data_IF_299417487402
#
_entry.id   IF_299417487402
#
_cell.length_a   1.000
_cell.length_b   1.000
_cell.length_c   1.000
_cell.angle_alpha   90.00
_cell.angle_beta   90.00
_cell.angle_gamma   90.00
#
_symmetry.space_group_name_H-M   'P 1'
#
loop_
_entity.id
_entity.type
_entity.pdbx_description
1 polymer ?
#
# COMPACT_ATOMS: atom_id res chain seq x y z
N UNK A 1 -26.75 16.15 48.98
CA UNK A 1 -26.64 16.86 48.00
C UNK A 1 -25.69 16.46 47.02
N UNK A 2 -25.45 14.65 46.76
CA UNK A 2 -24.20 14.41 46.00
C UNK A 2 -24.56 14.26 44.74
N UNK A 3 -24.20 14.74 43.62
CA UNK A 3 -23.86 14.81 42.64
C UNK A 3 -23.13 13.67 41.72
N UNK A 4 -23.71 13.10 41.34
CA UNK A 4 -23.20 11.38 40.90
C UNK A 4 -22.30 12.09 39.57
N UNK A 5 -21.08 12.08 39.46
CA UNK A 5 -20.37 12.21 38.18
C UNK A 5 -20.53 10.87 37.53
N UNK A 6 -21.02 10.64 36.51
CA UNK A 6 -21.43 9.50 35.45
C UNK A 6 -20.06 9.83 34.61
N UNK A 7 -18.66 9.80 34.62
CA UNK A 7 -17.46 9.77 33.75
C UNK A 7 -18.08 8.51 32.71
N UNK A 8 -18.94 8.81 31.40
CA UNK A 8 -18.36 8.25 30.30
C UNK A 8 -17.50 7.55 30.04
N UNK A 9 -16.75 6.51 30.61
CA UNK A 9 -15.88 5.53 29.30
C UNK A 9 -16.80 5.29 28.48
N UNK A 10 -15.92 6.25 27.58
CA UNK A 10 -15.75 6.25 25.94
C UNK A 10 -14.45 4.96 26.16
N UNK A 11 -14.97 3.73 25.85
CA UNK A 11 -14.22 2.60 25.29
C UNK A 11 -14.06 2.73 23.87
N UNK A 12 -12.29 3.07 23.74
CA UNK A 12 -12.02 3.45 22.67
C UNK A 12 -11.53 2.13 22.15
N UNK A 13 -12.55 1.34 21.34
CA UNK A 13 -12.28 0.13 20.16
C UNK A 13 -11.43 0.93 19.38
N UNK A 14 -10.38 0.35 19.32
CA UNK A 14 -9.35 0.34 18.14
C UNK A 14 -9.91 0.38 16.96
N UNK A 15 -10.23 1.47 16.18
CA UNK A 15 -11.09 1.32 14.78
C UNK A 15 -10.25 0.56 13.95
N UNK A 16 -10.33 -0.82 13.71
CA UNK A 16 -8.81 -1.36 12.59
C UNK A 16 -9.38 -1.09 11.37
N UNK A 17 -8.66 0.29 11.20
CA UNK A 17 -8.31 0.83 9.70
C UNK A 17 -7.85 0.15 9.17
N UNK A 18 -8.52 -0.52 8.21
CA UNK A 18 -7.62 -1.41 6.78
C UNK A 18 -6.68 -0.52 6.00
N UNK A 19 -5.38 -0.78 6.11
CA UNK A 19 -4.26 0.12 4.98
C UNK A 19 -4.82 0.04 4.12
N UNK A 20 -5.35 1.26 3.11
CA UNK A 20 -5.62 1.08 1.00
C UNK A 20 -4.15 1.55 0.77
N UNK A 21 -3.62 0.94 -0.29
CA UNK A 21 -2.62 1.18 -1.15
C UNK A 21 -2.71 1.07 -2.34
N UNK A 22 -1.71 2.11 -3.21
CA UNK A 22 -1.96 1.52 -4.54
C UNK A 22 -1.37 0.28 -4.67
N UNK A 23 -2.09 -0.52 -5.53
CA UNK A 23 -1.37 -1.65 -6.49
C UNK A 23 -1.54 -1.63 -8.04
N UNK A 24 0.24 -1.56 -7.89
CA UNK A 24 0.65 -1.30 -9.79
C UNK A 24 1.86 -2.25 -9.86
N UNK A 25 1.76 -2.77 -11.30
CA UNK A 25 3.86 -2.84 -11.52
C UNK A 25 3.67 -3.22 -12.65
N UNK A 26 4.62 -3.50 -13.13
CA UNK A 26 5.86 -3.00 -14.67
C UNK A 26 6.76 -4.47 -14.25
N UNK A 27 6.00 -5.60 -15.05
CA UNK A 27 7.14 -6.77 -15.28
C UNK A 27 7.61 -6.56 -16.51
N UNK A 28 9.02 -6.81 -16.23
CA UNK A 28 9.60 -7.21 -17.56
C UNK A 28 10.27 -8.29 -17.56
N UNK A 29 10.25 -9.02 -18.70
CA UNK A 29 10.61 -9.86 -19.33
C UNK A 29 11.62 -10.13 -19.82
N UNK A 30 12.47 -11.57 -20.26
CA UNK A 30 13.70 -11.48 -21.01
C UNK A 30 13.38 -13.03 -22.19
N UNK A 31 12.74 -12.85 -22.79
CA UNK A 31 12.51 -13.93 -24.14
C UNK A 31 13.35 -14.01 -25.09
N UNK A 32 13.88 -15.04 -25.18
CA UNK A 32 14.32 -15.53 -26.26
C UNK A 32 13.96 -15.78 -27.67
N UNK A 33 13.83 -14.67 -29.02
CA UNK A 33 13.64 -14.83 -30.50
C UNK A 33 14.14 -14.62 -31.17
N UNK A 34 14.37 -15.77 -32.16
CA UNK A 34 15.22 -16.18 -32.87
C UNK A 34 16.96 -16.16 -32.60
N UNK A 35 16.95 -16.48 -31.66
CA UNK A 35 18.35 -17.01 -31.28
C UNK A 35 18.91 -15.68 -30.53
N UNK A 36 18.13 -13.96 -30.30
CA UNK A 36 18.07 -12.98 -29.59
C UNK A 36 17.29 -12.97 -28.28
N UNK A 37 17.82 -11.98 -27.47
CA UNK A 37 16.97 -11.92 -25.74
C UNK A 37 16.49 -10.35 -26.24
N UNK A 38 14.88 -10.53 -26.22
CA UNK A 38 14.02 -9.05 -26.17
C UNK A 38 13.33 -9.44 -24.90
N UNK A 39 13.86 -7.73 -24.65
CA UNK A 39 13.07 -7.49 -23.42
C UNK A 39 11.13 -7.43 -24.01
N UNK A 40 10.48 -7.79 -22.84
CA UNK A 40 8.83 -7.44 -22.88
C UNK A 40 8.82 -7.13 -21.55
N UNK A 41 8.20 -5.68 -21.88
CA UNK A 41 7.74 -4.76 -20.54
C UNK A 41 5.95 -4.86 -20.53
N UNK A 42 5.24 -5.17 -19.40
CA UNK A 42 3.94 -5.27 -19.35
C UNK A 42 3.55 -4.51 -17.64
N UNK A 43 2.31 -3.46 -18.56
CA UNK A 43 2.65 -2.63 -16.96
C UNK A 43 0.97 -2.67 -16.11
N UNK A 44 0.59 -2.83 -15.42
CA UNK A 44 -1.00 -3.89 -14.63
C UNK A 44 -0.74 -2.65 -13.73
N UNK A 45 -2.46 -2.10 -13.54
CA UNK A 45 -3.15 -1.03 -12.91
C UNK A 45 -3.79 -2.12 -12.19
N UNK A 46 -3.97 -1.83 -10.84
CA UNK A 46 -4.96 -2.59 -10.26
C UNK A 46 -5.71 -1.18 -9.24
N UNK A 47 -5.20 -0.17 -9.05
CA UNK A 47 -5.73 0.68 -8.62
C UNK A 47 -5.60 0.39 -6.90
N UNK A 48 -6.47 1.44 -6.01
CA UNK A 48 -6.16 1.21 -3.97
C UNK A 48 -7.03 -0.13 -3.94
N UNK A 49 -5.90 -0.60 -2.99
CA UNK A 49 -6.85 -1.65 -2.88
C UNK A 49 -6.60 -2.17 -1.25
N UNK A 50 -7.43 -2.46 -0.90
CA UNK A 50 -7.52 -2.79 0.87
C UNK A 50 -6.16 -3.84 1.46
N UNK A 51 -5.26 -3.64 2.14
CA UNK A 51 -4.44 -4.66 2.46
C UNK A 51 -4.90 -4.97 3.61
N UNK A 52 -4.49 -6.80 3.60
CA UNK A 52 -4.89 -7.80 4.16
C UNK A 52 -4.32 -7.33 5.69
N UNK A 53 -4.83 -7.97 6.88
CA UNK A 53 -4.22 -7.47 8.49
C UNK A 53 -3.05 -7.27 8.92
N UNK A 54 -2.41 -8.61 7.71
CA UNK A 54 -0.85 -8.44 7.77
C UNK A 54 0.11 -7.59 7.26
N UNK A 55 -0.38 -6.58 5.92
CA UNK A 55 0.59 -6.25 5.55
C UNK A 55 0.09 -4.79 6.07
N UNK A 56 0.60 -4.06 6.88
CA UNK A 56 0.61 -3.12 7.70
C UNK A 56 1.33 -1.98 6.75
N UNK A 57 1.93 -1.54 5.51
CA UNK A 57 2.74 -0.98 4.69
C UNK A 57 2.33 -1.11 3.35
N UNK A 58 2.21 0.16 3.01
CA UNK A 58 2.37 0.58 1.70
C UNK A 58 3.44 0.74 0.90
N UNK A 59 4.27 -0.21 0.35
CA UNK A 59 5.40 0.20 -0.66
C UNK A 59 5.51 -0.14 -2.10
N UNK A 60 6.19 1.13 -2.22
CA UNK A 60 7.12 1.23 -3.43
C UNK A 60 8.52 0.68 -3.45
N UNK A 61 8.02 -0.49 -4.72
CA UNK A 61 9.42 -1.42 -4.58
C UNK A 61 10.02 -1.04 -6.17
N UNK A 62 11.45 -1.13 -6.47
CA UNK A 62 12.07 -1.02 -7.03
C UNK A 62 12.50 -2.54 -7.85
N UNK A 63 12.48 -2.26 -9.20
CA UNK A 63 12.73 -3.66 -10.15
C UNK A 63 13.45 -4.61 -9.36
N UNK A 64 12.40 -5.71 -9.03
CA UNK A 64 13.59 -6.95 -8.23
C UNK A 64 13.00 -8.30 -8.84
N UNK A 65 13.89 -9.38 -8.85
CA UNK A 65 13.35 -10.72 -9.41
C UNK A 65 12.30 -11.07 -9.48
N UNK A 66 11.72 -11.73 -10.17
CA UNK A 66 10.16 -12.28 -9.70
C UNK A 66 10.22 -13.80 -8.96
N UNK A 67 11.25 -14.35 -8.72
CA UNK A 67 11.80 -15.50 -7.88
C UNK A 67 12.15 -14.88 -6.26
N UNK A 68 12.47 -13.73 -6.57
CA UNK A 68 12.79 -13.08 -5.01
C UNK A 68 11.36 -12.78 -4.86
N UNK A 69 10.77 -12.01 -5.29
CA UNK A 69 9.09 -11.38 -5.46
C UNK A 69 8.79 -12.64 -4.51
N UNK A 70 8.69 -13.42 -5.50
CA UNK A 70 7.93 -14.41 -4.96
C UNK A 70 7.93 -15.25 -3.55
N UNK A 71 9.01 -14.64 -2.95
CA UNK A 71 9.33 -14.98 -1.50
C UNK A 71 8.87 -14.12 -0.57
N UNK A 72 8.08 -12.83 -0.97
CA UNK A 72 7.19 -11.91 -0.04
C UNK A 72 6.01 -12.04 0.21
N UNK A 73 5.80 -11.70 1.61
CA UNK A 73 4.20 -12.45 1.67
C UNK A 73 3.09 -11.58 0.94
N UNK A 74 3.81 -10.27 0.55
CA UNK A 74 2.28 -9.58 -0.71
C UNK A 74 2.30 -10.93 -1.71
N UNK A 75 3.20 -11.81 -2.29
CA UNK A 75 3.30 -12.67 -3.48
C UNK A 75 2.22 -13.81 -2.78
N UNK A 76 2.31 -14.34 -1.64
CA UNK A 76 1.42 -15.60 -0.75
C UNK A 76 0.13 -14.86 -0.96
N UNK A 77 -0.44 -13.52 -0.79
CA UNK A 77 -1.69 -12.85 -1.14
C UNK A 77 -2.14 -13.63 -2.54
N UNK A 78 -3.22 -14.48 -2.67
CA UNK A 78 -4.04 -15.20 -3.62
C UNK A 78 -4.84 -14.48 -4.87
N UNK A 79 -4.42 -13.31 -4.47
CA UNK A 79 -5.77 -11.81 -5.57
C UNK A 79 -4.89 -11.80 -6.87
N UNK A 80 -5.67 -10.86 -7.70
CA UNK A 80 -5.23 -10.59 -8.36
C UNK A 80 -3.99 -10.17 -9.15
N UNK A 81 -3.32 -9.04 -8.39
CA UNK A 81 -1.90 -8.56 -8.61
C UNK A 81 -1.09 -9.98 -8.48
N UNK A 82 -1.02 -10.87 -8.01
CA UNK A 82 0.39 -11.83 -7.58
C UNK A 82 -0.15 -12.57 -9.04
N UNK A 83 -1.15 -13.11 -9.15
CA UNK A 83 -1.65 -13.54 -9.97
C UNK A 83 -1.05 -13.60 -11.31
N UNK A 84 -0.98 -12.03 -11.48
CA UNK A 84 -0.47 -11.22 -12.67
C UNK A 84 1.41 -11.44 -13.15
N UNK A 85 1.93 -11.52 -11.86
CA UNK A 85 3.44 -11.58 -11.52
C UNK A 85 3.59 -12.71 -11.96
N UNK A 86 3.31 -13.65 -10.75
CA UNK A 86 4.03 -15.04 -10.38
C UNK A 86 4.38 -16.00 -12.05
N UNK A 87 3.66 -16.00 -12.81
CA UNK A 87 4.02 -16.68 -14.02
C UNK A 87 5.45 -16.41 -15.07
N UNK A 88 5.90 -15.08 -14.41
CA UNK A 88 6.29 -14.32 -15.29
C UNK A 88 8.09 -15.06 -14.87
N UNK A 89 8.93 -14.75 -15.97
CA UNK A 89 10.69 -15.18 -15.74
C UNK A 89 11.54 -13.74 -16.34
N UNK A 90 11.56 -12.57 -15.34
CA UNK A 90 12.32 -11.62 -15.29
C UNK A 90 11.98 -10.66 -13.59
N UNK A 91 11.83 -9.58 -13.98
CA UNK A 91 11.71 -8.72 -12.84
C UNK A 91 10.21 -8.11 -12.75
N UNK A 92 10.19 -7.68 -11.39
CA UNK A 92 9.09 -6.86 -11.10
C UNK A 92 9.45 -5.57 -10.19
N UNK A 93 8.54 -4.00 -10.46
CA UNK A 93 8.32 -3.02 -9.91
C UNK A 93 7.24 -3.03 -10.07
N UNK A 94 6.93 -2.01 -8.63
CA UNK A 94 5.55 -1.68 -8.43
C UNK A 94 5.23 -1.07 -6.99
N UNK A 95 3.86 -0.86 -7.30
CA UNK A 95 3.56 -0.46 -6.00
C UNK A 95 2.31 -1.41 -5.13
N UNK A 96 2.35 -1.73 -3.55
CA UNK A 96 1.64 -2.84 -3.10
C UNK A 96 1.63 -3.02 -1.82
N UNK A 97 0.51 -3.63 -0.78
CA UNK A 97 1.14 -3.66 0.76
C UNK A 97 2.41 -4.51 0.91
N UNK A 98 2.74 -4.33 1.58
CA UNK A 98 3.56 -5.60 3.17
C UNK A 98 3.91 -5.54 3.99
N UNK A 99 4.30 -6.37 4.63
CA UNK A 99 4.65 -6.08 6.11
C UNK A 99 5.88 -5.95 5.88
N UNK A 100 5.73 -5.17 7.48
CA UNK A 100 7.53 -4.53 8.24
C UNK A 100 9.00 -5.01 7.88
N UNK A 101 8.71 -6.60 8.02
CA UNK A 101 9.30 -7.61 7.85
C UNK A 101 10.33 -7.69 6.62
N UNK A 102 9.48 -7.68 5.45
CA UNK A 102 9.20 -7.76 3.77
C UNK A 102 9.60 -6.57 3.05
N UNK A 103 9.28 -5.68 3.73
CA UNK A 103 9.62 -4.36 3.68
C UNK A 103 11.25 -3.92 3.78
N UNK A 104 11.71 -4.18 5.19
CA UNK A 104 12.92 -4.55 5.95
C UNK A 104 13.92 -5.22 4.64
N UNK A 105 13.31 -6.35 4.12
CA UNK A 105 14.36 -7.29 3.75
C UNK A 105 14.13 -6.83 1.84
N UNK A 106 13.56 -6.00 1.68
CA UNK A 106 13.76 -5.07 -0.05
C UNK A 106 14.63 -3.46 0.47
N UNK A 107 14.74 -3.49 1.48
CA UNK A 107 15.77 -2.21 1.91
C UNK A 107 14.61 -1.10 1.91
N UNK A 108 13.27 -1.04 2.24
CA UNK A 108 12.18 -0.39 1.63
C UNK A 108 12.44 1.16 2.53
N UNK A 109 12.62 2.47 2.48
CA UNK A 109 13.24 3.44 2.68
C UNK A 109 11.56 4.15 3.65
N UNK A 110 11.24 4.45 4.76
CA UNK A 110 10.83 4.82 5.58
C UNK A 110 10.04 6.14 4.86
N UNK A 111 9.02 6.85 4.64
CA UNK A 111 8.57 8.15 3.85
C UNK A 111 7.39 8.39 4.46
N UNK A 112 6.64 9.41 4.26
CA UNK A 112 5.78 9.92 4.25
C UNK A 112 4.63 10.05 3.51
N UNK A 113 5.36 10.03 2.08
CA UNK A 113 4.73 9.70 0.60
C UNK A 113 6.02 8.92 -0.31
N UNK A 114 5.15 8.01 -1.15
CA UNK A 114 6.10 7.35 -1.88
C UNK A 114 5.81 7.59 -3.43
N UNK A 115 5.52 8.60 -3.10
CA UNK A 115 5.33 8.43 -5.03
C UNK A 115 6.17 9.44 -5.87
N UNK A 116 5.76 9.20 -7.36
CA UNK A 116 6.98 9.52 -8.27
C UNK A 116 8.05 8.43 -8.73
N UNK A 117 9.26 9.06 -9.25
CA UNK A 117 10.59 8.17 -9.40
C UNK A 117 11.24 8.14 -8.67
N UNK A 118 11.46 6.71 -7.98
CA UNK A 118 12.47 6.62 -6.52
C UNK A 118 13.33 5.66 -7.59
N UNK A 119 14.50 6.27 -6.29
CA UNK A 119 16.14 5.48 -6.56
C UNK A 119 16.54 4.35 -6.00
N UNK A 120 15.38 4.07 -4.85
CA UNK A 120 15.37 3.02 -3.75
C UNK A 120 13.71 2.92 -3.59
N UNK A 121 13.55 1.57 -3.30
CA UNK A 121 12.27 0.61 -2.50
C UNK A 121 11.77 1.81 -1.35
N UNK A 122 10.90 2.40 -1.38
CA UNK A 122 9.87 2.89 0.07
C UNK A 122 8.77 2.55 0.53
N UNK A 123 8.49 2.83 1.73
CA UNK A 123 7.75 2.57 2.38
C UNK A 123 6.98 3.48 3.20
N UNK A 124 5.66 3.58 3.53
CA UNK A 124 4.68 4.36 4.42
C UNK A 124 3.78 3.63 4.77
N UNK A 125 2.79 4.73 5.85
CA UNK A 125 1.95 3.67 6.90
C UNK A 125 0.53 4.51 6.89
N UNK A 126 0.29 5.26 5.69
CA UNK A 126 -1.06 6.10 5.48
C UNK A 126 -1.41 5.68 4.22
N UNK A 127 -3.36 6.07 4.47
CA UNK A 127 -3.48 5.71 2.82
C UNK A 127 -3.26 6.24 1.83
N UNK A 128 -2.83 5.69 0.55
CA UNK A 128 -2.84 6.34 -0.62
C UNK A 128 -1.41 7.10 -1.04
N UNK A 129 -0.58 6.91 0.13
CA UNK A 129 0.61 7.43 0.43
C UNK A 129 1.85 7.05 -0.73
N UNK A 130 1.19 5.91 -1.63
CA UNK A 130 2.07 5.75 -2.72
C UNK A 130 1.55 6.24 -4.11
N UNK A 131 0.72 7.21 -3.90
CA UNK A 131 0.37 7.68 -5.19
C UNK A 131 -1.19 7.87 -5.53
N UNK A 132 -1.89 6.60 -4.91
CA UNK A 132 -3.66 6.79 -5.05
C UNK A 132 -4.17 7.67 -4.40
N UNK A 133 -5.12 8.32 -5.32
CA UNK A 133 -5.71 9.79 -4.84
C UNK A 133 -6.49 9.31 -3.90
N UNK A 134 -5.69 10.25 -2.65
CA UNK A 134 -6.70 9.80 -1.06
C UNK A 134 -7.85 10.90 -1.35
N UNK A 135 -9.06 10.42 -1.43
CA UNK A 135 -10.44 10.89 -1.56
C UNK A 135 -10.40 10.23 0.04
N UNK A 136 -9.59 9.76 1.08
CA UNK A 136 -10.06 10.49 2.51
C UNK A 136 -9.95 11.98 2.97
N UNK A 137 -11.19 11.75 2.58
CA UNK A 137 -11.66 13.46 3.56
C UNK A 137 -11.36 12.72 5.20
N UNK A 138 -10.13 12.81 5.93
CA UNK A 138 -10.27 12.48 7.33
C UNK A 138 -11.80 13.16 7.94
N UNK A 139 -12.69 11.96 8.14
CA UNK A 139 -14.09 12.60 8.58
C UNK A 139 -14.11 13.28 9.49
N UNK A 140 -12.44 13.44 10.78
CA UNK A 140 -12.30 14.49 11.41
C UNK A 140 -11.98 15.97 11.46
N UNK A 141 -12.05 16.26 9.99
CA UNK A 141 -11.89 17.72 9.62
C UNK A 141 -13.59 18.37 9.37
N UNK A 142 -14.26 17.51 8.73
CA UNK A 142 -15.56 18.09 8.43
C UNK A 142 -16.59 17.71 9.89
N UNK A 143 -16.03 17.08 10.69
CA UNK A 143 -16.52 17.40 12.10
C UNK A 143 -16.42 18.74 12.90
N UNK A 144 -15.42 19.16 12.81
CA UNK A 144 -14.70 20.45 12.90
C UNK A 144 -15.65 21.73 12.56
N UNK A 145 -15.73 21.28 11.15
CA UNK A 145 -16.48 22.51 10.57
C UNK A 145 -17.96 22.59 10.78
N UNK A 146 -18.73 21.19 11.22
CA UNK A 146 -20.14 21.37 11.69
C UNK A 146 -19.85 21.53 13.08
N UNK A 147 -19.33 21.35 13.76
CA UNK A 147 -19.62 22.38 15.32
C UNK A 147 -18.63 23.38 15.27
N UNK A 148 -18.53 23.99 14.57
CA UNK A 148 -18.24 25.86 14.16
C UNK A 148 -19.34 26.37 14.00
N UNK A 149 -20.48 25.69 13.07
CA UNK A 149 -21.61 25.51 12.83
C UNK A 149 -22.70 25.86 13.78
N UNK A 150 -23.01 25.09 14.18
CA UNK A 150 -23.84 24.47 15.53
C UNK A 150 -23.51 26.14 16.52
N UNK A 151 -21.93 26.09 17.28
CA UNK A 151 -21.97 27.15 18.16
C UNK A 151 -22.15 28.59 17.60
N UNK A 152 -22.37 29.19 16.46
CA UNK A 152 -23.07 30.68 15.83
C UNK A 152 -24.47 30.70 15.91
N UNK A 153 -25.02 29.81 16.22
CA UNK A 153 -26.84 30.17 16.24
C UNK A 153 -27.30 29.90 17.44
#
# INVERSE_FOLDING_TARGET
>A
MNAFFFIAVLSSLPAVFSLSCLSNCTVTNSVRTNGKMKGTTNNYYLGVLECSEKLTLCVAFTAMDVSFFNTLDVAQEKNTFTNLIRPNNGKVAGRSCMSEADAVKIQAVPADECTGFMASSCSCTTDGCTGGASTSLSLMGLLAILLFFINKN
#
